data_IF_041025289512
#
_entry.id   IF_041025289512
#
_cell.length_a   1.000
_cell.length_b   1.000
_cell.length_c   1.000
_cell.angle_alpha   90.00
_cell.angle_beta   90.00
_cell.angle_gamma   90.00
#
_symmetry.space_group_name_H-M   'P 1'
#
loop_
_entity.id
_entity.type
_entity.pdbx_description
1 polymer ?
#
# COMPACT_ATOMS: atom_id res chain seq x y z
N UNK A 1 -22.95 24.67 -19.77
CA UNK A 1 -22.19 23.03 -18.93
C UNK A 1 -21.73 22.37 -19.60
N UNK A 2 -21.21 21.59 -19.35
CA UNK A 2 -19.78 20.23 -19.61
C UNK A 2 -20.40 19.19 -19.60
N UNK A 3 -19.77 18.19 -20.56
CA UNK A 3 -19.83 16.45 -20.06
C UNK A 3 -18.23 16.37 -19.34
N UNK A 4 -18.49 15.42 -18.80
CA UNK A 4 -17.35 14.50 -18.22
C UNK A 4 -15.88 14.60 -19.17
N UNK A 5 -16.51 14.20 -20.43
CA UNK A 5 -15.19 13.87 -21.63
C UNK A 5 -15.08 15.22 -22.00
N UNK A 6 -15.55 16.68 -21.72
CA UNK A 6 -14.95 17.81 -21.98
C UNK A 6 -14.60 18.47 -20.78
N UNK A 7 -14.14 17.73 -19.82
CA UNK A 7 -13.74 17.73 -18.80
C UNK A 7 -12.39 17.93 -18.82
N UNK A 8 -11.24 19.34 -18.10
CA UNK A 8 -9.62 19.33 -18.63
C UNK A 8 -9.07 18.24 -17.76
N UNK A 9 -8.71 17.15 -18.05
CA UNK A 9 -7.98 15.80 -17.52
C UNK A 9 -6.48 16.00 -17.81
N UNK A 10 -6.50 16.04 -18.55
CA UNK A 10 -4.56 16.55 -18.67
C UNK A 10 -3.96 17.91 -19.00
N UNK A 11 -3.10 17.86 -19.06
CA UNK A 11 -2.25 19.42 -19.61
C UNK A 11 -2.53 19.69 -21.07
N UNK A 12 -1.91 18.18 -21.99
CA UNK A 12 -2.24 18.16 -23.44
C UNK A 12 -3.70 18.68 -23.82
N UNK A 13 -4.73 18.30 -23.10
CA UNK A 13 -6.32 18.29 -23.60
C UNK A 13 -6.10 19.99 -23.68
N UNK A 14 -5.68 20.71 -22.73
CA UNK A 14 -5.46 22.30 -22.61
C UNK A 14 -4.68 22.88 -24.51
N UNK A 15 -3.60 21.88 -24.79
CA UNK A 15 -2.87 22.71 -25.63
C UNK A 15 -3.73 22.19 -26.89
N UNK A 16 -4.24 20.92 -26.92
CA UNK A 16 -4.82 20.47 -28.39
C UNK A 16 -6.51 21.65 -28.42
N UNK A 17 -7.25 21.16 -27.59
CA UNK A 17 -8.12 22.18 -27.44
C UNK A 17 -8.21 23.76 -27.93
N UNK A 18 -6.69 24.42 -27.49
CA UNK A 18 -6.80 26.16 -28.22
C UNK A 18 -6.27 25.64 -29.38
N UNK A 19 -5.70 24.77 -29.46
CA UNK A 19 -5.17 24.59 -31.39
C UNK A 19 -6.63 24.39 -31.78
N UNK A 20 -7.39 23.81 -31.43
CA UNK A 20 -8.91 23.09 -32.23
C UNK A 20 -9.62 24.54 -32.35
N UNK A 21 -9.37 25.19 -31.71
CA UNK A 21 -10.37 26.80 -31.66
C UNK A 21 -9.59 27.71 -32.11
N UNK A 22 -8.17 27.65 -33.02
CA UNK A 22 -7.38 28.17 -34.09
C UNK A 22 -6.53 29.21 -33.57
N UNK A 23 -6.22 29.09 -31.82
CA UNK A 23 -5.30 29.29 -31.46
C UNK A 23 -4.00 29.19 -32.07
N UNK A 24 -2.82 30.03 -31.84
CA UNK A 24 -1.16 29.47 -32.38
C UNK A 24 -0.82 28.39 -31.58
N UNK A 25 0.11 27.13 -32.14
CA UNK A 25 0.99 25.93 -31.59
C UNK A 25 1.20 26.52 -30.12
N UNK A 26 2.06 27.31 -30.40
CA UNK A 26 3.38 28.11 -29.54
C UNK A 26 2.63 29.00 -28.61
N UNK A 27 1.66 29.49 -28.58
CA UNK A 27 0.60 30.18 -27.88
C UNK A 27 -0.21 29.28 -26.59
N UNK A 28 -1.06 28.40 -27.51
CA UNK A 28 -1.52 26.98 -27.15
C UNK A 28 -0.60 26.36 -25.98
N UNK A 29 0.58 26.51 -26.58
CA UNK A 29 1.38 25.27 -25.40
C UNK A 29 2.28 26.26 -23.78
N UNK A 30 2.38 27.26 -24.36
CA UNK A 30 2.47 28.25 -23.36
C UNK A 30 1.48 28.98 -22.01
N UNK A 31 0.07 28.92 -22.77
CA UNK A 31 -0.99 28.87 -21.74
C UNK A 31 -0.63 27.25 -21.34
N UNK A 32 -1.19 26.09 -22.25
CA UNK A 32 -0.92 24.75 -21.20
C UNK A 32 0.18 25.09 -20.49
N UNK A 33 1.74 24.99 -20.09
CA UNK A 33 2.63 25.30 -19.56
C UNK A 33 2.20 26.02 -17.94
N UNK A 34 1.32 26.90 -18.33
CA UNK A 34 1.25 28.07 -17.18
C UNK A 34 0.74 27.72 -16.21
N UNK A 35 -0.96 26.99 -17.02
CA UNK A 35 -1.64 26.46 -16.34
C UNK A 35 -1.46 25.31 -15.25
N UNK A 36 -0.65 24.49 -16.02
CA UNK A 36 -0.45 22.71 -15.07
C UNK A 36 0.34 22.96 -14.54
N UNK A 37 1.34 24.54 -13.99
CA UNK A 37 1.75 24.83 -12.75
C UNK A 37 1.09 25.25 -11.77
N UNK A 38 0.23 25.75 -11.99
CA UNK A 38 -0.92 26.75 -11.50
C UNK A 38 -0.56 28.11 -11.02
N UNK A 39 0.18 28.55 -12.55
CA UNK A 39 0.43 29.91 -12.66
C UNK A 39 -0.75 30.78 -13.37
N UNK A 40 -1.55 30.61 -13.53
CA UNK A 40 -2.95 30.58 -14.23
C UNK A 40 -2.40 30.90 -15.50
N UNK A 41 -3.34 31.99 -16.00
CA UNK A 41 -3.13 32.63 -17.60
C UNK A 41 -2.62 33.32 -17.75
N UNK A 42 -1.42 33.63 -19.15
CA UNK A 42 -0.48 34.67 -19.23
C UNK A 42 -1.63 35.78 -19.56
N UNK A 43 -0.63 37.20 -19.70
CA UNK A 43 -0.97 38.04 -19.51
C UNK A 43 -1.65 38.43 -21.35
N UNK A 44 -2.81 38.49 -21.22
CA UNK A 44 -3.68 38.74 -22.72
C UNK A 44 -4.01 37.49 -23.30
N UNK A 45 -4.01 36.49 -22.35
CA UNK A 45 -4.24 35.11 -23.18
C UNK A 45 -5.66 34.77 -22.78
N UNK A 46 -6.68 34.86 -21.95
CA UNK A 46 -7.79 35.36 -21.85
C UNK A 46 -8.93 35.70 -22.32
N UNK A 47 -8.09 37.41 -23.35
CA UNK A 47 -9.12 38.01 -24.26
C UNK A 47 -8.69 37.46 -25.42
N UNK A 48 -7.58 36.67 -25.84
CA UNK A 48 -7.06 35.79 -26.94
C UNK A 48 -8.31 34.71 -26.98
N UNK A 49 -8.89 33.90 -25.81
CA UNK A 49 -9.10 32.45 -25.60
C UNK A 49 -10.79 32.79 -25.78
N UNK A 50 -11.09 34.24 -25.29
CA UNK A 50 -12.49 34.72 -26.06
C UNK A 50 -12.31 34.84 -27.24
N UNK A 51 -11.50 35.90 -28.08
CA UNK A 51 -11.96 36.20 -29.60
C UNK A 51 -11.79 34.17 -30.13
N UNK A 52 -10.87 33.73 -29.83
CA UNK A 52 -11.32 32.52 -29.99
C UNK A 52 -11.95 31.65 -30.20
N UNK A 53 -12.77 31.87 -29.50
CA UNK A 53 -14.35 30.98 -29.09
C UNK A 53 -14.43 30.09 -27.92
N UNK A 54 -13.50 30.76 -26.94
CA UNK A 54 -13.29 29.69 -25.94
C UNK A 54 -14.27 30.17 -24.78
N UNK A 55 -15.39 28.86 -24.10
CA UNK A 55 -15.83 29.03 -23.69
C UNK A 55 -15.82 29.49 -22.04
N UNK A 56 -16.45 30.85 -21.44
CA UNK A 56 -15.97 31.31 -20.48
C UNK A 56 -16.07 30.56 -18.97
N UNK A 57 -16.35 29.43 -18.95
CA UNK A 57 -16.37 27.98 -17.95
C UNK A 57 -15.19 27.36 -18.07
N UNK A 58 -14.28 27.56 -19.09
CA UNK A 58 -13.27 26.73 -19.48
C UNK A 58 -11.98 27.75 -19.26
N UNK A 59 -11.86 29.16 -19.22
CA UNK A 59 -11.47 29.89 -18.98
C UNK A 59 -11.14 30.35 -17.54
N UNK A 60 -12.18 29.75 -17.10
CA UNK A 60 -12.81 30.14 -15.36
C UNK A 60 -11.68 28.81 -14.82
N UNK A 61 -11.89 27.73 -15.50
CA UNK A 61 -11.27 26.34 -15.14
C UNK A 61 -9.79 26.24 -15.62
N UNK A 62 -9.04 26.98 -16.25
CA UNK A 62 -7.90 27.19 -16.59
C UNK A 62 -7.19 27.80 -15.61
N UNK A 63 -7.93 28.89 -14.73
CA UNK A 63 -7.11 29.87 -13.48
C UNK A 63 -7.48 29.00 -12.34
N UNK A 64 -8.57 27.97 -12.01
CA UNK A 64 -8.08 27.56 -11.17
C UNK A 64 -7.17 26.30 -10.70
N UNK A 65 -6.89 24.96 -11.56
CA UNK A 65 -6.24 24.60 -12.07
C UNK A 65 -4.71 24.82 -10.95
N UNK A 66 -3.90 23.94 -10.01
CA UNK A 66 -2.87 24.20 -9.19
C UNK A 66 -1.90 23.13 -10.00
N UNK A 67 -2.31 21.91 -10.28
CA UNK A 67 -1.62 20.94 -11.21
C UNK A 67 -2.12 20.22 -11.91
N UNK A 68 -1.69 19.66 -12.88
CA UNK A 68 -2.05 18.91 -13.97
C UNK A 68 -1.29 17.92 -14.65
N UNK A 69 -1.25 16.96 -14.97
CA UNK A 69 -0.54 15.89 -15.33
C UNK A 69 -0.46 15.62 -16.57
N UNK A 70 1.04 15.15 -17.39
CA UNK A 70 0.64 15.05 -18.89
C UNK A 70 -0.30 13.70 -18.94
N UNK A 71 -0.61 13.53 -20.58
CA UNK A 71 -1.51 12.52 -20.48
C UNK A 71 -0.40 10.99 -20.53
N UNK A 72 0.48 11.25 -20.85
CA UNK A 72 1.51 10.13 -20.94
C UNK A 72 1.87 9.41 -19.97
N UNK A 73 2.26 10.72 -18.40
CA UNK A 73 2.10 10.17 -17.43
C UNK A 73 1.11 9.22 -16.83
N UNK A 74 -0.34 10.02 -16.65
CA UNK A 74 -1.93 9.48 -16.93
C UNK A 74 -1.62 7.98 -17.33
N UNK A 75 -1.53 7.69 -18.70
CA UNK A 75 -1.55 6.45 -18.84
C UNK A 75 -0.70 5.69 -18.70
N UNK A 76 0.53 6.06 -18.46
CA UNK A 76 1.51 4.93 -17.92
C UNK A 76 1.65 4.66 -16.61
N UNK A 77 0.84 5.20 -15.59
CA UNK A 77 0.41 4.33 -14.07
C UNK A 77 -1.33 4.08 -14.25
N UNK A 78 -2.42 4.13 -14.94
CA UNK A 78 -3.44 3.59 -15.33
C UNK A 78 -3.01 2.30 -15.99
N UNK A 79 -2.16 2.04 -17.03
CA UNK A 79 -1.54 1.05 -17.43
C UNK A 79 -1.14 0.34 -16.20
N UNK A 80 -0.35 0.44 -15.46
CA UNK A 80 0.01 -0.74 -13.97
C UNK A 80 -0.97 -0.56 -13.46
N UNK A 81 -1.93 0.21 -13.32
CA UNK A 81 -2.91 -0.32 -12.27
C UNK A 81 -3.86 -1.18 -12.68
N UNK A 82 -4.20 -1.59 -14.31
CA UNK A 82 -4.53 -2.63 -14.73
C UNK A 82 -4.53 -3.74 -14.93
N UNK A 83 -2.97 -3.80 -14.80
CA UNK A 83 -2.03 -4.76 -14.82
C UNK A 83 -2.05 -5.56 -13.03
N UNK A 84 -2.01 -4.49 -12.30
CA UNK A 84 -1.91 -5.22 -10.64
C UNK A 84 -3.44 -5.07 -10.68
N UNK A 85 -4.36 -4.68 -11.11
CA UNK A 85 -5.88 -4.64 -11.28
C UNK A 85 -6.62 -6.51 -11.47
N UNK A 86 -5.36 -7.02 -13.05
CA UNK A 86 -5.88 -8.14 -13.37
C UNK A 86 -5.34 -8.81 -12.36
N UNK A 87 -4.41 -9.09 -11.27
CA UNK A 87 -3.91 -9.71 -10.03
C UNK A 87 -5.24 -9.64 -9.08
N UNK A 88 -6.16 -8.80 -9.08
CA UNK A 88 -6.27 -8.87 -7.56
C UNK A 88 -7.70 -9.18 -8.31
N UNK A 89 -8.22 -9.53 -9.24
CA UNK A 89 -9.30 -10.25 -9.55
C UNK A 89 -9.12 -11.72 -9.94
N UNK A 90 -8.32 -12.03 -10.91
CA UNK A 90 -7.93 -13.42 -11.47
C UNK A 90 -7.21 -14.13 -10.40
N UNK A 91 -6.15 -13.67 -9.69
CA UNK A 91 -5.39 -14.65 -8.58
C UNK A 91 -5.26 -13.37 -7.65
N UNK A 92 -6.37 -13.36 -6.67
CA UNK A 92 -6.29 -12.90 -5.56
C UNK A 92 -5.24 -13.35 -4.25
N UNK A 93 -4.66 -14.24 -4.12
CA UNK A 93 -3.95 -14.09 -3.28
C UNK A 93 -2.42 -14.04 -3.64
N UNK A 94 -2.05 -13.89 -5.07
CA UNK A 94 -0.66 -13.48 -5.10
C UNK A 94 -0.87 -11.96 -5.12
N UNK A 95 -1.86 -11.25 -5.36
CA UNK A 95 -2.50 -9.89 -5.30
C UNK A 95 -1.75 -9.34 -3.89
N UNK A 96 -2.68 -10.35 -2.98
CA UNK A 96 -2.56 -10.04 -1.78
C UNK A 96 -1.21 -10.14 -1.07
N UNK A 97 -0.97 -11.22 -1.29
CA UNK A 97 0.77 -11.66 -1.09
C UNK A 97 1.96 -10.80 -1.23
N UNK A 98 1.94 -9.77 -2.66
CA UNK A 98 2.39 -8.71 -2.93
C UNK A 98 1.95 -7.31 -2.37
N UNK A 99 1.09 -7.49 -2.01
CA UNK A 99 -0.12 -6.47 -0.89
C UNK A 99 0.88 -6.14 -0.25
N UNK A 100 0.74 -7.04 1.04
CA UNK A 100 1.10 -6.98 2.30
C UNK A 100 2.31 -7.29 2.75
N UNK A 101 3.07 -7.56 1.28
CA UNK A 101 4.56 -7.78 1.35
C UNK A 101 4.79 -6.31 1.48
N UNK A 102 4.28 -5.48 0.89
CA UNK A 102 4.90 -4.41 0.63
C UNK A 102 4.88 -3.33 1.86
N UNK A 103 3.34 -3.49 2.05
CA UNK A 103 3.01 -2.65 3.68
C UNK A 103 3.78 -2.78 4.73
N UNK A 104 4.10 -4.64 4.53
CA UNK A 104 4.97 -5.25 6.04
C UNK A 104 6.09 -4.21 5.80
N UNK A 105 7.13 -4.23 4.78
CA UNK A 105 8.06 -3.55 4.61
C UNK A 105 8.25 -1.67 4.65
N UNK A 106 6.90 -1.20 4.47
CA UNK A 106 6.89 0.23 5.51
C UNK A 106 6.14 0.31 6.64
N UNK A 107 6.59 -0.43 7.51
CA UNK A 107 5.07 -0.73 8.72
C UNK A 107 4.02 -0.26 8.55
N UNK A 108 3.29 -0.58 7.40
CA UNK A 108 1.86 -0.85 7.91
C UNK A 108 1.18 -1.70 7.18
N UNK A 109 1.97 -2.75 8.23
CA UNK A 109 1.08 -4.48 8.60
C UNK A 109 2.12 -4.72 9.73
N UNK A 110 0.47 -5.47 10.48
CA UNK A 110 1.14 -6.17 11.96
C UNK A 110 0.48 -7.34 11.86
N UNK A 111 1.22 -8.54 12.20
CA UNK A 111 0.55 -9.97 11.66
C UNK A 111 -0.31 -10.12 13.47
N UNK A 112 0.15 -9.13 14.20
CA UNK A 112 -0.44 -9.81 15.78
C UNK A 112 -1.83 -9.08 15.59
N UNK A 113 -2.01 -8.52 14.86
CA UNK A 113 -3.38 -7.62 14.83
C UNK A 113 -4.38 -8.04 13.65
N UNK A 114 -3.82 -8.22 12.21
CA UNK A 114 -4.16 -8.28 11.18
C UNK A 114 -4.98 -10.01 11.12
N UNK A 115 -3.72 -10.73 11.81
CA UNK A 115 -3.83 -12.38 11.75
C UNK A 115 -5.00 -13.20 12.15
N UNK A 116 -6.08 -12.53 13.23
CA UNK A 116 -6.77 -12.87 14.46
C UNK A 116 -8.40 -12.78 13.61
N UNK A 117 -8.42 -12.46 12.30
CA UNK A 117 -9.75 -12.86 11.86
C UNK A 117 -10.22 -11.29 11.49
N UNK A 118 -11.68 -11.26 11.00
CA UNK A 118 -12.28 -10.58 10.11
C UNK A 118 -12.65 -9.51 11.51
N UNK A 119 -13.46 -9.68 12.42
CA UNK A 119 -13.64 -9.19 13.45
C UNK A 119 -12.63 -8.10 14.29
N UNK A 120 -11.20 -8.90 14.08
CA UNK A 120 -10.36 -7.83 14.76
C UNK A 120 -10.06 -6.76 14.11
N UNK A 121 -9.86 -6.79 12.94
CA UNK A 121 -9.68 -6.30 11.72
C UNK A 121 -10.46 -5.02 11.87
N UNK A 122 -12.15 -5.68 11.67
CA UNK A 122 -13.28 -4.65 11.93
C UNK A 122 -13.13 -3.57 13.01
N UNK A 123 -13.08 -3.94 14.18
CA UNK A 123 -12.45 -3.53 15.50
C UNK A 123 -11.46 -2.16 15.50
N UNK A 124 -10.16 -2.41 14.77
CA UNK A 124 -9.04 -1.66 14.60
C UNK A 124 -9.39 -0.64 13.58
N UNK A 125 -10.19 -0.83 12.55
CA UNK A 125 -10.71 -0.16 11.92
C UNK A 125 -11.29 1.33 12.53
N UNK A 126 -12.47 0.97 13.31
CA UNK A 126 -13.25 1.72 13.82
C UNK A 126 -13.01 2.49 15.38
N UNK A 127 -11.89 1.78 15.82
CA UNK A 127 -10.64 1.88 16.83
C UNK A 127 -9.96 3.52 15.89
N UNK A 128 -9.55 3.52 14.99
CA UNK A 128 -8.74 4.57 14.30
C UNK A 128 -9.73 5.58 13.98
N UNK A 129 -10.86 5.22 12.96
CA UNK A 129 -11.65 6.21 12.68
C UNK A 129 -12.73 6.85 13.38
N UNK A 130 -12.43 6.34 14.90
CA UNK A 130 -13.18 7.28 15.86
C UNK A 130 -12.07 8.01 16.96
N UNK A 131 -11.13 7.61 16.32
CA UNK A 131 -9.87 8.37 16.79
C UNK A 131 -9.31 10.04 16.55
N UNK A 132 -9.38 10.70 17.38
CA UNK A 132 -9.58 12.28 16.33
C UNK A 132 -8.45 12.93 16.58
N UNK A 133 -7.17 12.48 17.61
CA UNK A 133 -5.61 12.39 17.43
C UNK A 133 -4.97 11.01 16.26
N UNK A 134 -5.88 10.58 15.54
CA UNK A 134 -5.18 9.69 14.52
C UNK A 134 -3.61 10.06 13.79
N UNK A 135 -2.69 9.55 13.85
CA UNK A 135 -1.59 9.78 13.20
C UNK A 135 -1.58 9.82 11.98
N UNK A 136 -0.85 9.93 10.74
CA UNK A 136 -0.20 9.27 9.50
C UNK A 136 -0.07 8.09 9.85
N UNK A 137 0.54 7.40 10.77
CA UNK A 137 0.97 6.09 10.35
C UNK A 137 -0.41 5.25 11.15
N UNK A 138 -1.61 5.59 11.53
CA UNK A 138 -2.35 5.19 11.77
C UNK A 138 -3.77 4.89 10.40
N UNK A 139 -3.46 6.44 9.77
CA UNK A 139 -3.81 6.80 8.50
C UNK A 139 -3.23 5.61 7.28
N UNK A 140 -2.36 5.47 7.46
CA UNK A 140 -1.99 4.27 6.30
C UNK A 140 -1.88 2.93 6.91
N UNK A 141 -1.96 2.79 7.76
CA UNK A 141 -2.34 1.28 8.48
C UNK A 141 -3.97 0.66 8.42
N UNK A 142 -4.14 2.08 8.45
CA UNK A 142 -5.95 2.17 8.33
C UNK A 142 -6.35 1.58 6.47
N UNK A 143 -5.47 1.89 5.54
CA UNK A 143 -5.43 1.36 4.34
C UNK A 143 -5.20 0.51 3.95
N UNK A 144 -3.99 -0.12 4.83
CA UNK A 144 -4.25 -1.16 5.26
C UNK A 144 -4.98 -2.74 5.57
N UNK A 145 -5.86 -2.34 6.40
CA UNK A 145 -6.87 -2.79 7.16
C UNK A 145 -7.73 -2.92 6.33
N UNK A 146 -8.73 -2.00 5.77
CA UNK A 146 -9.18 -2.15 4.53
C UNK A 146 -9.19 -3.06 3.72
N UNK A 147 -7.95 -3.33 2.96
CA UNK A 147 -7.53 -4.39 2.11
C UNK A 147 -7.55 -5.94 3.17
N UNK A 148 -7.16 -5.82 4.43
CA UNK A 148 -7.59 -6.77 5.43
C UNK A 148 -8.65 -7.09 4.91
N UNK A 149 -9.52 -6.17 5.07
CA UNK A 149 -11.40 -6.70 5.52
C UNK A 149 -11.89 -7.12 4.57
N UNK A 150 -11.38 -6.78 2.82
CA UNK A 150 -11.51 -7.22 1.79
C UNK A 150 -11.05 -8.63 1.57
N UNK A 151 -9.67 -8.70 2.18
CA UNK A 151 -8.93 -9.92 2.06
C UNK A 151 -10.18 -10.90 2.37
N UNK A 152 -10.40 -10.78 3.87
CA UNK A 152 -11.40 -11.87 4.76
C UNK A 152 -12.88 -11.66 3.99
N UNK A 153 -13.24 -10.76 3.75
CA UNK A 153 -14.52 -10.94 2.71
C UNK A 153 -14.65 -11.53 1.59
N UNK A 154 -13.65 -11.66 0.97
CA UNK A 154 -13.37 -12.69 -0.20
C UNK A 154 -13.47 -14.20 0.09
N UNK A 155 -13.40 -14.20 1.24
CA UNK A 155 -12.90 -16.14 2.00
C UNK A 155 -11.48 -16.63 2.20
N UNK A 156 -10.85 -15.07 2.20
CA UNK A 156 -8.96 -15.68 2.32
C UNK A 156 -9.20 -15.37 3.89
N UNK A 157 -8.26 -16.74 4.06
CA UNK A 157 -7.33 -16.76 5.59
C UNK A 157 -5.93 -16.49 5.89
N UNK A 158 -5.56 -16.18 7.31
CA UNK A 158 -4.10 -16.10 7.16
C UNK A 158 -3.73 -17.42 7.67
N UNK A 159 -2.92 -17.87 7.78
CA UNK A 159 -2.17 -18.66 8.65
C UNK A 159 -1.35 -17.82 9.96
N UNK A 160 -1.18 -18.42 11.23
CA UNK A 160 -0.64 -18.17 11.90
C UNK A 160 0.54 -18.41 11.80
N UNK A 161 1.69 -17.15 12.12
CA UNK A 161 3.07 -17.00 11.85
C UNK A 161 3.47 -18.62 12.13
N UNK A 162 4.52 -19.24 11.52
CA UNK A 162 5.32 -20.27 12.29
C UNK A 162 6.68 -20.23 12.16
N UNK A 163 7.54 -20.75 13.22
CA UNK A 163 8.65 -20.79 13.26
C UNK A 163 9.60 -21.20 12.42
N UNK A 164 9.00 -22.53 11.64
CA UNK A 164 9.22 -23.67 10.99
C UNK A 164 8.96 -22.82 9.53
N UNK A 165 7.66 -22.99 8.92
CA UNK A 165 7.14 -22.15 7.49
C UNK A 165 7.16 -20.90 7.31
N UNK A 166 7.12 -20.12 7.69
CA UNK A 166 7.18 -18.64 7.50
C UNK A 166 8.61 -18.12 6.90
N UNK A 167 8.34 -17.37 5.93
CA UNK A 167 9.86 -16.79 5.36
C UNK A 167 9.95 -15.58 6.42
N UNK A 168 11.41 -15.12 6.31
CA UNK A 168 11.72 -13.82 6.76
C UNK A 168 11.37 -12.62 6.52
N UNK A 169 10.58 -12.67 5.11
CA UNK A 169 10.46 -11.70 4.39
C UNK A 169 8.98 -11.55 3.47
N UNK A 170 8.87 -12.87 2.95
CA UNK A 170 7.66 -13.34 2.36
C UNK A 170 6.45 -13.71 2.94
N UNK A 171 5.38 -13.29 2.34
CA UNK A 171 4.31 -13.74 2.30
C UNK A 171 4.13 -15.19 1.63
N UNK A 172 4.06 -16.43 2.01
CA UNK A 172 3.77 -17.45 1.56
C UNK A 172 2.83 -18.19 1.27
N UNK A 173 2.23 -18.49 0.10
CA UNK A 173 0.67 -19.02 -0.20
C UNK A 173 0.79 -20.28 -0.08
N UNK A 174 0.07 -21.28 1.15
CA UNK A 174 0.00 -22.34 1.61
C UNK A 174 -1.83 -22.78 1.81
N UNK A 175 -1.88 -23.53 1.18
CA UNK A 175 -3.38 -24.76 1.21
C UNK A 175 -4.27 -23.12 1.60
N UNK A 176 -4.22 -22.83 -0.05
CA UNK A 176 -5.19 -21.59 -0.13
C UNK A 176 -5.28 -20.20 0.24
N UNK A 177 -4.44 -20.20 1.59
CA UNK A 177 -4.15 -19.13 2.68
C UNK A 177 -3.13 -18.62 2.48
N UNK A 178 -2.71 -17.42 3.15
CA UNK A 178 -1.44 -16.13 3.61
C UNK A 178 -0.96 -17.01 4.91
N UNK A 179 0.38 -16.94 4.89
CA UNK A 179 1.55 -17.35 6.16
C UNK A 179 2.30 -16.01 5.90
N UNK A 180 2.41 -15.29 6.53
CA UNK A 180 2.99 -14.15 6.84
C UNK A 180 4.69 -14.34 7.53
N UNK A 181 5.33 -13.09 7.15
CA UNK A 181 6.58 -13.39 7.23
C UNK A 181 6.98 -13.11 8.63
N UNK A 182 8.20 -13.05 8.94
CA UNK A 182 8.80 -12.58 10.27
C UNK A 182 8.53 -11.08 10.38
N UNK A 183 9.16 -10.37 9.25
CA UNK A 183 9.31 -9.04 8.54
C UNK A 183 6.95 -7.98 9.17
N UNK A 184 6.62 -9.35 8.98
CA UNK A 184 5.26 -8.64 9.14
C UNK A 184 4.68 -8.39 11.11
N UNK A 185 5.70 -9.15 11.90
CA UNK A 185 5.48 -8.45 13.25
C UNK A 185 6.07 -6.91 13.32
N UNK A 186 5.68 -6.28 14.19
CA UNK A 186 5.50 -5.07 14.34
C UNK A 186 7.12 -4.56 15.17
N UNK A 187 7.65 -4.21 14.33
CA UNK A 187 8.96 -3.43 14.58
C UNK A 187 9.96 -4.41 14.48
N UNK A 188 9.91 -5.72 14.17
CA UNK A 188 10.86 -6.73 13.44
C UNK A 188 11.39 -6.45 12.44
N UNK A 189 12.75 -6.05 12.14
CA UNK A 189 13.28 -5.54 10.93
C UNK A 189 14.08 -6.82 10.53
N UNK A 190 14.20 -6.96 9.38
CA UNK A 190 15.11 -7.74 8.21
C UNK A 190 16.11 -8.86 9.03
N UNK A 191 16.82 -8.05 9.54
CA UNK A 191 18.31 -8.69 10.41
C UNK A 191 17.37 -10.04 11.19
N UNK A 192 16.79 -9.69 11.75
CA UNK A 192 16.11 -10.20 13.36
C UNK A 192 15.09 -11.42 12.34
N UNK A 193 14.51 -11.01 11.52
CA UNK A 193 14.10 -12.50 10.58
C UNK A 193 14.64 -13.00 9.92
N UNK A 194 15.85 -12.74 9.07
CA UNK A 194 16.52 -13.31 8.94
C UNK A 194 17.80 -14.82 9.58
N UNK A 195 17.35 -13.95 11.26
CA UNK A 195 17.88 -14.73 12.38
C UNK A 195 17.53 -15.83 12.26
N UNK A 196 15.99 -15.40 12.85
CA UNK A 196 14.95 -16.59 12.40
C UNK A 196 15.02 -17.45 11.92
N UNK A 197 15.13 -17.29 10.35
CA UNK A 197 15.29 -18.10 9.26
C UNK A 197 16.66 -18.87 9.49
N UNK A 198 17.81 -18.73 9.91
CA UNK A 198 19.05 -19.41 9.61
C UNK A 198 18.79 -20.08 11.00
N UNK A 199 18.61 -19.50 12.45
CA UNK A 199 18.71 -20.05 13.77
C UNK A 199 17.87 -21.52 13.63
N UNK A 200 16.96 -21.61 13.42
CA UNK A 200 15.67 -23.29 12.64
C UNK A 200 16.83 -24.07 11.99
N UNK A 201 17.44 -23.68 11.04
CA UNK A 201 17.82 -24.78 10.05
C UNK A 201 18.19 -25.76 10.50
N UNK A 202 18.31 -26.98 10.50
CA UNK A 202 18.33 -28.32 11.12
C UNK A 202 17.68 -28.46 12.78
N UNK A 203 17.15 -27.60 12.76
CA UNK A 203 16.75 -27.91 14.50
C UNK A 203 15.53 -27.90 14.43
N UNK A 204 15.33 -28.84 15.60
CA UNK A 204 13.61 -29.21 16.22
C UNK A 204 14.03 -28.51 17.64
N UNK A 205 13.36 -27.51 17.96
CA UNK A 205 13.38 -26.66 19.20
C UNK A 205 12.33 -27.49 19.98
N UNK A 206 13.31 -27.90 21.42
CA UNK A 206 12.34 -28.13 22.36
C UNK A 206 11.53 -27.24 23.74
N UNK A 207 12.15 -25.81 23.07
CA UNK A 207 11.59 -24.87 23.98
C UNK A 207 11.32 -23.59 23.08
N UNK A 208 10.57 -22.30 23.92
CA UNK A 208 10.96 -20.74 23.48
C UNK A 208 12.25 -20.03 23.71
N UNK A 209 12.71 -20.85 24.98
CA UNK A 209 14.25 -20.48 25.43
C UNK A 209 14.91 -20.75 24.18
N UNK A 210 15.04 -21.98 23.54
CA UNK A 210 16.11 -22.70 22.75
C UNK A 210 16.01 -22.02 21.73
N UNK A 211 14.64 -21.42 21.00
CA UNK A 211 14.55 -20.16 19.82
C UNK A 211 15.60 -19.16 19.92
N UNK A 212 15.03 -18.25 21.12
CA UNK A 212 15.64 -17.58 21.32
C UNK A 212 17.47 -17.46 21.83
N UNK A 213 17.76 -18.43 22.29
CA UNK A 213 19.45 -18.81 22.31
C UNK A 213 19.87 -18.93 21.01
N UNK A 214 19.12 -19.92 20.01
CA UNK A 214 19.20 -20.31 18.17
C UNK A 214 19.24 -18.47 17.70
N UNK A 215 18.95 -17.56 18.02
CA UNK A 215 18.29 -16.29 17.45
C UNK A 215 18.86 -15.75 18.05
N UNK A 216 19.64 -14.72 18.39
CA UNK A 216 20.37 -14.01 19.09
C UNK A 216 20.39 -12.36 18.54
N UNK A 217 19.74 -12.51 17.46
CA UNK A 217 19.24 -10.69 17.23
C UNK A 217 17.60 -10.78 17.23
N UNK A 218 17.25 -11.69 18.21
CA UNK A 218 15.87 -11.06 18.00
C UNK A 218 15.61 -10.88 19.31
N UNK A 219 15.05 -9.52 19.83
CA UNK A 219 14.96 -9.46 21.50
C UNK A 219 13.84 -10.14 22.16
N UNK A 220 13.77 -10.05 23.39
CA UNK A 220 12.94 -10.77 24.22
C UNK A 220 11.17 -10.21 23.86
N UNK A 221 11.23 -9.00 23.69
CA UNK A 221 10.38 -8.28 23.20
C UNK A 221 9.54 -9.32 21.54
N UNK A 222 10.14 -8.98 20.75
CA UNK A 222 10.05 -9.57 19.64
C UNK A 222 9.85 -11.23 19.35
N UNK A 223 10.46 -11.93 20.51
CA UNK A 223 9.87 -13.71 21.12
C UNK A 223 8.88 -13.12 21.60
N UNK A 224 8.09 -12.37 22.35
CA UNK A 224 7.13 -12.72 23.34
C UNK A 224 5.88 -12.13 21.97
N UNK A 225 6.04 -11.47 20.84
CA UNK A 225 5.19 -10.92 19.92
C UNK A 225 4.92 -12.43 18.79
N UNK A 226 6.17 -12.82 18.80
CA UNK A 226 5.76 -14.13 17.79
C UNK A 226 5.53 -15.04 18.42
N UNK A 227 5.21 -15.34 19.85
CA UNK A 227 4.09 -16.34 20.68
C UNK A 227 2.86 -15.94 20.21
N UNK A 228 2.63 -14.53 20.82
CA UNK A 228 0.91 -13.88 20.35
C UNK A 228 0.83 -14.16 19.24
N UNK A 229 1.22 -13.98 17.71
CA UNK A 229 1.23 -14.34 16.83
C UNK A 229 1.03 -16.04 16.43
N UNK A 230 1.37 -16.56 17.42
CA UNK A 230 1.15 -17.99 17.46
C UNK A 230 2.68 -18.80 16.90
N UNK A 231 3.77 -18.27 16.61
CA UNK A 231 4.72 -18.81 15.57
C UNK A 231 5.48 -19.94 16.33
N UNK A 232 5.61 -20.22 17.57
CA UNK A 232 6.00 -21.20 18.53
C UNK A 232 5.02 -22.59 18.91
N UNK A 233 3.87 -22.45 18.38
CA UNK A 233 2.77 -23.38 18.95
C UNK A 233 2.50 -23.81 19.91
N UNK A 234 2.45 -24.94 20.55
CA UNK A 234 2.79 -25.79 21.63
C UNK A 234 4.33 -25.56 22.34
N UNK A 235 4.93 -24.85 22.16
CA UNK A 235 6.43 -24.81 22.46
C UNK A 235 6.43 -24.33 24.16
N UNK A 236 6.88 -25.27 25.45
CA UNK A 236 7.02 -24.70 26.52
C UNK A 236 7.64 -23.35 26.04
N UNK A 237 7.80 -22.75 27.12
CA UNK A 237 8.69 -21.45 27.85
C UNK A 237 9.99 -21.75 27.68
N UNK A 238 10.45 -23.17 28.65
CA UNK A 238 11.97 -23.60 29.26
C UNK A 238 12.13 -24.91 28.67
N UNK A 239 13.31 -25.08 28.37
CA UNK A 239 13.58 -26.89 28.40
C UNK A 239 13.51 -27.12 29.84
N UNK A 240 12.81 -28.06 30.51
CA UNK A 240 12.96 -29.07 31.52
C UNK A 240 14.11 -29.98 31.78
N UNK A 241 14.51 -30.00 30.70
CA UNK A 241 15.89 -30.91 30.44
C UNK A 241 16.65 -30.78 29.94
N UNK A 242 17.81 -30.78 29.96
CA UNK A 242 18.58 -31.07 28.92
C UNK A 242 19.96 -31.81 29.13
N UNK A 243 20.18 -32.09 27.88
CA UNK A 243 21.34 -33.22 27.40
C UNK A 243 22.16 -32.75 26.90
N UNK A 244 24.05 -33.10 27.38
CA UNK A 244 24.70 -32.53 27.28
C UNK A 244 25.41 -33.23 25.53
#
# INVERSE_FOLDING_TARGET
>A
TATVDQAIGCRDDIMLYLISCGMPEKRSFKIMEAVRKGRGLPEGAEDEMKAAGVPEWYIGSCKKIKYLFPKAHAVAYVMMAFRIAWFKVHHPLAFYSAYFYRRSQKGGFDAVLMTHGKDAVVANIDAIENNENATDKDEDLLTTLEVAYEYYLRGFEFLPISIYDSHATKFIIKDGKLLPPFVAISGLGENAAWDLMRGREGKTFLSVEEVAAACPKVSKTHIQMLREAGAFGDLPDTSQVSFF
#
